data_IF_366176368003
#
_entry.id   IF_366176368003
#
_cell.length_a   1.000
_cell.length_b   1.000
_cell.length_c   1.000
_cell.angle_alpha   90.00
_cell.angle_beta   90.00
_cell.angle_gamma   90.00
#
_symmetry.space_group_name_H-M   'P 1'
#
loop_
_entity.id
_entity.type
_entity.pdbx_description
1 polymer ?
#
# COMPACT_ATOMS: atom_id res chain seq x y z
N UNK A 1 -16.12 -0.87 12.43
CA UNK A 1 -15.87 -0.98 13.40
C UNK A 1 -14.32 -1.07 12.87
N UNK A 2 -13.90 -1.53 11.57
CA UNK A 2 -12.65 -2.20 10.98
C UNK A 2 -11.85 -0.49 10.64
N UNK A 3 -13.10 0.17 10.12
CA UNK A 3 -12.81 1.88 9.87
C UNK A 3 -11.86 2.77 10.76
N UNK A 4 -12.12 2.15 12.03
CA UNK A 4 -11.54 2.90 13.17
C UNK A 4 -10.11 2.50 13.54
N UNK A 5 -10.18 1.02 13.50
CA UNK A 5 -9.06 0.28 13.89
C UNK A 5 -7.44 0.91 12.58
N UNK A 6 -8.43 0.68 11.33
CA UNK A 6 -7.33 0.97 10.23
C UNK A 6 -6.83 2.37 10.37
N UNK A 7 -7.49 3.15 10.97
CA UNK A 7 -7.22 4.72 10.92
C UNK A 7 -6.05 4.71 12.23
N UNK A 8 -6.45 3.83 13.37
CA UNK A 8 -5.34 4.12 14.39
C UNK A 8 -4.42 3.96 13.94
N UNK A 9 -4.35 2.70 13.14
CA UNK A 9 -2.99 1.80 12.46
C UNK A 9 -1.99 2.84 11.72
N UNK A 10 -2.96 3.46 10.37
CA UNK A 10 -2.54 4.53 9.42
C UNK A 10 -1.44 6.04 10.57
N UNK A 11 -2.38 5.82 11.80
CA UNK A 11 -1.53 6.89 12.44
C UNK A 11 -0.32 6.52 13.38
N UNK A 12 -0.17 5.05 13.67
CA UNK A 12 0.67 4.88 14.24
C UNK A 12 1.64 4.36 13.49
N UNK A 13 1.41 4.25 12.24
CA UNK A 13 2.68 4.20 11.22
C UNK A 13 4.19 5.15 10.99
N UNK A 14 4.92 5.27 10.50
CA UNK A 14 5.74 6.11 10.57
C UNK A 14 5.20 6.70 9.03
N UNK A 15 5.79 7.88 8.72
CA UNK A 15 6.02 9.24 7.59
C UNK A 15 5.96 8.11 6.31
N UNK A 16 6.93 7.41 6.28
CA UNK A 16 7.26 6.61 5.13
C UNK A 16 6.42 5.80 4.48
N UNK A 17 5.59 5.03 5.47
CA UNK A 17 4.70 3.83 5.26
C UNK A 17 3.16 4.28 5.16
N UNK A 18 3.50 5.60 5.69
CA UNK A 18 1.82 6.79 5.25
C UNK A 18 1.56 7.14 4.05
N UNK A 19 3.34 7.63 3.49
CA UNK A 19 3.33 8.34 2.49
C UNK A 19 3.15 6.76 1.26
N UNK A 20 3.70 6.14 1.26
CA UNK A 20 3.59 4.64 0.45
C UNK A 20 2.30 4.86 0.50
N UNK A 21 1.38 4.26 1.40
CA UNK A 21 -0.20 4.01 1.13
C UNK A 21 -0.80 4.91 0.23
N UNK A 22 -0.62 6.34 0.73
CA UNK A 22 -1.29 7.21 0.41
C UNK A 22 -0.71 7.32 -1.28
N UNK A 23 -0.14 7.42 -1.75
CA UNK A 23 0.84 7.02 -3.08
C UNK A 23 -0.04 5.84 -4.23
N UNK A 24 -0.04 4.66 -2.96
CA UNK A 24 -0.50 3.69 -3.75
C UNK A 24 -2.09 3.93 -4.05
N UNK A 25 -2.94 4.14 -3.44
CA UNK A 25 -3.99 4.77 -3.11
C UNK A 25 -4.66 5.97 -4.11
N UNK A 26 -3.76 6.68 -4.73
CA UNK A 26 -4.05 7.51 -5.22
C UNK A 26 -3.52 7.33 -6.84
N UNK A 27 -2.84 6.31 -7.15
CA UNK A 27 -2.30 5.22 -8.30
C UNK A 27 -3.53 4.82 -8.24
N UNK A 28 -4.35 3.94 -7.55
CA UNK A 28 -4.96 2.95 -7.42
C UNK A 28 -6.27 3.07 -8.72
N UNK A 29 -6.53 2.19 -9.07
CA UNK A 29 -8.24 2.12 -10.38
C UNK A 29 -9.29 1.68 -9.40
N UNK A 30 -9.98 2.21 -9.12
CA UNK A 30 -11.40 1.74 -8.86
C UNK A 30 -11.89 0.57 -9.57
N UNK A 31 -12.67 -0.50 -9.42
CA UNK A 31 -13.22 -1.29 -10.20
C UNK A 31 -14.31 -1.67 -9.11
N UNK A 32 -15.41 -1.97 -9.46
CA UNK A 32 -17.01 -2.21 -8.64
C UNK A 32 -16.81 -2.10 -7.20
N UNK A 33 -16.34 -0.97 -6.74
CA UNK A 33 -15.72 -0.20 -5.16
C UNK A 33 -15.18 -0.74 -4.69
N UNK A 34 -14.18 -1.64 -5.16
CA UNK A 34 -12.58 -1.85 -4.82
C UNK A 34 -11.63 -0.90 -5.23
N UNK A 35 -10.71 -0.71 -5.24
CA UNK A 35 -9.19 -0.29 -5.45
C UNK A 35 -8.07 -1.11 -5.72
N UNK A 36 -7.70 -1.27 -7.04
CA UNK A 36 -6.75 -2.01 -7.28
C UNK A 36 -5.57 -1.20 -7.98
N UNK A 37 -4.30 -1.76 -7.16
CA UNK A 37 -2.95 -0.93 -7.91
C UNK A 37 -1.97 -2.04 -8.17
N UNK A 38 -1.20 -1.48 -9.04
CA UNK A 38 -0.25 -2.48 -9.25
C UNK A 38 1.01 -1.73 -9.08
N UNK A 39 2.13 -3.11 -8.27
CA UNK A 39 3.28 -1.97 -7.92
C UNK A 39 4.36 -2.87 -8.35
N UNK A 40 4.99 -2.09 -9.02
CA UNK A 40 6.37 -1.90 -9.27
C UNK A 40 7.41 -1.55 -8.03
N UNK A 41 7.65 -2.18 -7.75
CA UNK A 41 9.15 -1.58 -6.18
C UNK A 41 9.81 -0.53 -6.66
N UNK A 42 10.27 -1.01 -7.80
CA UNK A 42 11.02 0.39 -8.54
C UNK A 42 10.77 1.91 -8.63
N UNK A 43 9.57 1.82 -8.93
CA UNK A 43 9.00 3.17 -8.86
C UNK A 43 8.52 3.77 -7.72
N UNK A 44 8.05 2.81 -6.48
CA UNK A 44 8.51 3.44 -5.44
C UNK A 44 9.57 3.73 -4.97
N UNK A 45 10.77 2.89 -5.19
CA UNK A 45 11.58 3.57 -5.00
C UNK A 45 12.36 4.85 -5.23
N UNK A 46 11.67 4.80 -6.93
CA UNK A 46 11.93 6.55 -6.96
C UNK A 46 11.34 7.09 -6.78
N UNK A 47 10.50 7.01 -6.82
CA UNK A 47 9.08 7.86 -6.14
C UNK A 47 10.19 8.45 -4.53
N UNK A 48 10.28 8.14 -3.90
CA UNK A 48 10.43 7.91 -2.17
C UNK A 48 11.56 8.44 -2.01
N UNK A 49 13.14 7.88 -3.16
CA UNK A 49 14.27 8.52 -2.93
C UNK A 49 14.35 7.21 -1.34
N UNK A 50 14.20 5.96 -1.39
CA UNK A 50 14.89 5.05 -0.36
C UNK A 50 15.11 4.00 -1.20
N UNK A 51 15.76 3.09 -0.28
CA UNK A 51 16.77 1.74 -0.76
C UNK A 51 15.54 0.68 -1.01
N UNK A 52 15.60 0.09 -2.02
CA UNK A 52 14.75 -1.02 -2.30
C UNK A 52 14.33 -1.93 -0.81
N UNK A 53 15.29 -2.37 -0.21
CA UNK A 53 14.91 -3.21 1.09
C UNK A 53 13.99 -2.18 1.77
N UNK A 54 14.28 -0.65 2.22
CA UNK A 54 13.43 -0.31 3.11
C UNK A 54 11.99 -0.09 2.50
N UNK A 55 11.77 0.12 1.45
CA UNK A 55 10.57 -0.05 0.72
C UNK A 55 9.69 -1.06 0.61
N UNK A 56 10.65 -1.77 0.21
CA UNK A 56 9.83 -3.22 0.64
C UNK A 56 9.33 -3.88 2.03
N UNK A 57 10.28 -3.28 3.29
CA UNK A 57 9.47 -3.83 4.09
C UNK A 57 8.24 -2.76 4.54
N UNK A 58 8.36 -1.63 3.97
CA UNK A 58 7.16 -0.70 4.41
C UNK A 58 5.96 -1.27 3.40
N UNK A 59 6.11 -1.65 2.38
CA UNK A 59 4.83 -2.53 1.64
C UNK A 59 4.78 -3.57 2.80
N UNK A 60 5.67 -4.70 3.34
CA UNK A 60 5.10 -5.86 3.70
C UNK A 60 4.26 -5.23 4.67
N UNK A 61 4.66 -4.55 5.84
CA UNK A 61 4.26 -3.97 6.75
C UNK A 61 2.33 -3.30 6.36
N UNK A 62 2.44 -2.77 5.08
CA UNK A 62 0.75 -2.22 5.17
C UNK A 62 0.34 -3.56 4.35
N UNK A 63 0.65 -4.30 4.19
CA UNK A 63 0.39 -5.96 3.95
C UNK A 63 0.13 -6.41 5.10
N UNK A 64 1.19 -6.48 5.83
CA UNK A 64 0.80 -7.73 7.58
C UNK A 64 -0.87 -6.88 8.12
N UNK A 65 -0.56 -5.71 8.13
CA UNK A 65 -1.63 -4.24 8.80
C UNK A 65 -2.96 -4.84 8.14
N UNK A 66 -3.21 -5.30 6.90
CA UNK A 66 -4.46 -5.54 6.06
C UNK A 66 -5.05 -4.68 5.36
N UNK A 67 -3.92 -3.72 4.93
CA UNK A 67 -4.14 -2.17 4.12
C UNK A 67 -3.99 -2.45 2.62
N UNK A 68 -3.49 -3.19 2.32
CA UNK A 68 -3.04 -4.18 1.05
C UNK A 68 -3.23 -5.58 0.69
N UNK A 69 -3.60 -6.28 0.02
CA UNK A 69 -4.33 -7.48 -0.21
C UNK A 69 -3.55 -8.04 -1.81
N UNK A 70 -2.55 -8.78 -1.25
CA UNK A 70 -2.28 -9.64 -2.68
C UNK A 70 -2.95 -9.96 -3.45
N UNK A 71 -3.19 -9.99 -5.10
CA UNK A 71 -4.37 -10.69 -5.97
C UNK A 71 -3.48 -11.38 -6.34
N UNK A 72 -2.84 -10.58 -7.73
CA UNK A 72 -1.57 -11.87 -8.41
C UNK A 72 0.00 -10.88 -8.59
N UNK A 73 0.50 -11.84 -8.68
CA UNK A 73 2.17 -11.41 -8.65
C UNK A 73 2.43 -12.24 -10.02
N UNK A 74 3.49 -11.49 -10.60
CA UNK A 74 3.99 -11.84 -12.38
C UNK A 74 5.35 -11.35 -12.11
N UNK A 75 6.64 -11.96 -11.57
CA UNK A 75 7.50 -10.90 -11.60
C UNK A 75 7.65 -10.49 -10.60
N UNK A 76 8.23 -9.29 -10.74
CA UNK A 76 8.00 -8.21 -9.21
C UNK A 76 7.48 -7.34 -9.69
N UNK A 77 6.07 -7.73 -10.13
CA UNK A 77 5.13 -6.71 -9.98
C UNK A 77 3.78 -7.74 -9.64
N UNK A 78 3.10 -6.89 -8.59
CA UNK A 78 2.02 -7.20 -7.61
C UNK A 78 0.77 -6.15 -8.00
N UNK A 79 -0.02 -7.13 -8.18
CA UNK A 79 -1.53 -6.41 -8.33
C UNK A 79 -1.78 -6.91 -6.55
N UNK A 80 -2.11 -5.80 -6.24
CA UNK A 80 -2.58 -5.48 -5.06
C UNK A 80 -4.32 -4.51 -5.28
N UNK A 81 -5.26 -5.35 -4.30
CA UNK A 81 -6.01 -4.95 -3.46
C UNK A 81 -5.87 -3.58 -2.19
N UNK A 82 -6.27 -2.14 -2.47
CA UNK A 82 -5.83 -1.93 -1.42
C UNK A 82 -7.41 -1.11 -0.91
N UNK A 83 -6.96 -1.36 0.68
CA UNK A 83 -7.91 -0.81 1.49
C UNK A 83 -8.23 0.21 1.99
N UNK A 84 -9.72 1.08 1.65
CA UNK A 84 -9.71 2.22 1.92
C UNK A 84 -9.93 2.70 3.56
N UNK A 85 -8.81 3.96 4.10
CA UNK A 85 -9.48 4.12 5.53
C UNK A 85 -10.70 4.42 5.77
N UNK A 86 -11.22 4.73 5.19
CA UNK A 86 -12.59 5.39 5.78
C UNK A 86 -13.36 4.29 5.13
N UNK A 87 -14.11 3.35 5.90
CA UNK A 87 -15.23 2.46 5.20
C UNK A 87 -16.17 2.78 5.93
#
# INVERSE_FOLDING_TARGET
MLTIERSLMINLMDDLAKGIYKYLYESSTEFEGNHFVLVPVTDVVKKFERNHRTIQRRISALKDEGLLVPIIKRNSITLYQILNQEE
#
